data_IF_075199979030
#
_entry.id   IF_075199979030
#
_cell.length_a   1.000
_cell.length_b   1.000
_cell.length_c   1.000
_cell.angle_alpha   90.00
_cell.angle_beta   90.00
_cell.angle_gamma   90.00
#
_symmetry.space_group_name_H-M   'P 1'
#
loop_
_entity.id
_entity.type
_entity.pdbx_description
1 polymer ?
#
# COMPACT_ATOMS: atom_id res chain seq x y z
N UNK A 1 -3.24 -27.04 3.46
CA UNK A 1 -4.62 -27.10 3.64
C UNK A 1 -5.26 -26.04 2.86
N UNK A 2 -6.70 -26.23 2.69
CA UNK A 2 -7.62 -25.25 2.02
C UNK A 2 -7.56 -23.37 3.39
N UNK A 3 -7.63 -22.73 2.67
CA UNK A 3 -8.23 -21.32 3.51
C UNK A 3 -9.16 -21.64 3.32
N UNK A 4 -9.89 -21.51 4.48
CA UNK A 4 -11.35 -21.06 4.89
C UNK A 4 -11.40 -19.91 5.15
N UNK A 5 -13.02 -19.08 4.92
CA UNK A 5 -13.44 -18.42 5.67
C UNK A 5 -13.10 -18.42 7.07
N UNK A 6 -12.83 -19.01 7.52
CA UNK A 6 -12.42 -19.24 9.47
C UNK A 6 -11.26 -19.04 9.58
N UNK A 7 -10.02 -19.50 8.78
CA UNK A 7 -9.17 -19.76 8.99
C UNK A 7 -8.71 -18.49 8.66
N UNK A 8 -8.68 -17.01 7.74
CA UNK A 8 -8.50 -16.67 7.39
C UNK A 8 -8.90 -15.72 8.32
N UNK A 9 -10.08 -15.40 8.54
CA UNK A 9 -10.83 -14.78 9.64
C UNK A 9 -10.07 -14.55 11.03
N UNK A 10 -9.80 -15.66 11.38
CA UNK A 10 -8.60 -16.11 12.65
C UNK A 10 -7.34 -15.39 12.59
N UNK A 11 -6.81 -15.58 11.01
CA UNK A 11 -5.86 -14.94 11.43
C UNK A 11 -5.62 -13.30 11.56
N UNK A 12 -6.29 -12.71 10.60
CA UNK A 12 -6.67 -11.34 10.01
C UNK A 12 -7.55 -10.45 11.67
N UNK A 13 -8.02 -11.14 12.59
CA UNK A 13 -8.58 -10.84 13.82
C UNK A 13 -7.66 -10.60 15.02
N UNK A 14 -6.26 -11.58 14.47
CA UNK A 14 -4.86 -11.56 15.52
C UNK A 14 -4.25 -9.89 15.74
N UNK A 15 -3.91 -9.32 16.47
CA UNK A 15 -3.34 -8.32 16.98
C UNK A 15 -2.04 -8.17 16.59
N UNK A 16 -1.23 -8.95 16.63
CA UNK A 16 -0.24 -9.07 16.24
C UNK A 16 0.53 -9.23 14.58
N UNK A 17 -0.98 -9.78 14.25
CA UNK A 17 -0.83 -10.15 12.65
C UNK A 17 -1.31 -8.69 11.74
N UNK A 18 -2.15 -7.91 12.30
CA UNK A 18 -2.74 -6.75 12.00
C UNK A 18 -1.58 -5.37 12.02
N UNK A 19 -0.25 -5.77 13.25
CA UNK A 19 0.79 -4.89 13.34
C UNK A 19 1.23 -5.27 12.06
N UNK A 20 1.76 -6.25 12.24
CA UNK A 20 3.39 -6.55 11.25
C UNK A 20 2.62 -6.26 9.54
N UNK A 21 1.51 -6.60 9.41
CA UNK A 21 0.60 -6.33 8.26
C UNK A 21 0.17 -4.86 8.17
N UNK A 22 0.57 -3.97 8.70
CA UNK A 22 0.52 -2.55 8.93
C UNK A 22 1.35 -1.99 8.74
N UNK A 23 3.02 -3.07 9.06
CA UNK A 23 4.33 -2.27 8.72
C UNK A 23 4.64 -2.85 7.53
N UNK A 24 4.04 -3.75 7.09
CA UNK A 24 4.37 -4.35 5.23
C UNK A 24 4.29 -3.92 4.40
N UNK A 25 2.35 -3.13 4.75
CA UNK A 25 1.51 -2.71 3.68
C UNK A 25 1.96 -0.69 3.63
N UNK A 26 2.45 -0.21 4.94
CA UNK A 26 3.57 0.88 5.02
C UNK A 26 5.03 0.79 4.29
N UNK A 27 5.59 0.06 4.25
CA UNK A 27 6.76 -0.33 3.89
C UNK A 27 6.52 -0.48 2.15
N UNK A 28 5.38 -1.24 1.47
CA UNK A 28 5.18 -1.89 0.37
C UNK A 28 4.87 -0.03 -0.23
N UNK A 29 3.42 0.15 0.33
CA UNK A 29 3.24 1.63 -0.39
C UNK A 29 4.48 2.63 -0.56
N UNK A 30 5.61 2.80 0.55
CA UNK A 30 6.79 4.02 0.42
C UNK A 30 7.64 3.17 -0.70
N UNK A 31 8.12 1.94 -0.86
CA UNK A 31 8.54 1.07 -1.72
C UNK A 31 8.03 1.57 -3.12
N UNK A 32 6.75 1.76 -3.40
CA UNK A 32 6.06 1.90 -4.57
C UNK A 32 6.26 3.53 -5.23
N UNK A 33 6.32 4.58 -3.88
CA UNK A 33 6.50 5.83 -4.30
C UNK A 33 7.42 5.91 -4.83
N UNK A 34 8.78 5.65 -4.20
CA UNK A 34 10.31 5.56 -4.37
C UNK A 34 10.31 5.29 -6.00
N UNK A 35 9.73 3.62 -6.19
CA UNK A 35 9.72 3.53 -7.70
C UNK A 35 9.71 4.06 -8.39
N UNK A 36 8.43 4.68 -8.44
CA UNK A 36 7.45 5.63 -9.51
C UNK A 36 8.19 6.52 -9.25
N UNK A 37 8.64 7.28 -8.29
CA UNK A 37 9.50 8.91 -8.37
C UNK A 37 10.87 8.68 -9.00
N UNK A 38 11.18 7.25 -8.93
CA UNK A 38 12.78 7.21 -10.17
C UNK A 38 12.30 6.44 -11.43
N UNK A 39 11.56 6.33 -11.84
CA UNK A 39 10.64 6.05 -13.19
C UNK A 39 10.02 7.17 -13.48
N UNK A 40 9.82 8.06 -12.83
CA UNK A 40 9.01 9.45 -13.49
C UNK A 40 10.44 10.40 -13.42
N UNK A 41 11.75 10.32 -13.02
CA UNK A 41 12.58 11.19 -13.39
C UNK A 41 13.16 10.75 -14.42
N UNK A 42 13.57 9.18 -14.42
CA UNK A 42 14.16 8.81 -16.15
C UNK A 42 13.22 9.38 -17.01
N UNK A 43 12.05 9.13 -17.35
CA UNK A 43 11.41 9.37 -18.58
C UNK A 43 10.52 9.95 -18.34
N UNK A 44 10.16 10.94 -17.63
CA UNK A 44 8.98 11.91 -17.70
C UNK A 44 9.67 13.72 -17.66
N UNK A 45 9.47 14.55 -18.44
CA UNK A 45 10.40 15.48 -18.57
C UNK A 45 9.01 16.64 -18.50
N UNK A 46 9.47 17.67 -17.87
CA UNK A 46 8.91 19.08 -17.36
C UNK A 46 8.16 19.10 -16.24
N UNK A 47 6.94 20.06 -16.46
CA UNK A 47 5.50 20.33 -15.73
C UNK A 47 4.73 18.62 -15.02
N UNK A 48 4.87 17.40 -16.59
CA UNK A 48 3.76 16.54 -17.12
C UNK A 48 4.73 15.76 -15.27
N UNK A 49 6.15 16.05 -15.21
CA UNK A 49 6.41 14.90 -14.57
C UNK A 49 6.18 15.30 -12.80
N UNK A 50 6.24 16.67 -12.33
CA UNK A 50 5.04 16.91 -11.43
C UNK A 50 4.00 16.69 -11.14
N UNK A 51 2.85 16.54 -12.33
CA UNK A 51 1.83 16.09 -12.04
C UNK A 51 1.34 14.50 -11.90
N UNK A 52 2.72 13.60 -12.77
CA UNK A 52 2.38 12.59 -12.47
C UNK A 52 2.87 11.86 -11.24
N UNK A 53 3.97 12.76 -10.86
CA UNK A 53 3.88 12.40 -9.04
C UNK A 53 3.25 12.26 -8.06
N UNK A 54 2.52 13.68 -7.98
CA UNK A 54 1.51 13.73 -7.65
C UNK A 54 0.33 12.75 -7.53
N UNK A 55 -0.13 12.81 -8.46
CA UNK A 55 -1.03 11.15 -9.04
C UNK A 55 -0.70 10.06 -8.25
N UNK A 56 0.78 9.58 -8.00
CA UNK A 56 1.26 8.35 -7.55
C UNK A 56 1.05 8.56 -6.38
N UNK A 57 1.42 9.76 -5.66
CA UNK A 57 1.40 9.74 -4.52
C UNK A 57 0.41 9.04 -3.89
N UNK A 58 -0.75 10.18 -4.39
CA UNK A 58 -2.13 10.17 -3.69
C UNK A 58 -2.79 8.88 -4.09
N UNK A 59 -2.48 8.30 -5.42
CA UNK A 59 -3.10 6.66 -5.49
C UNK A 59 -2.36 5.85 -4.36
N UNK A 60 -1.02 5.78 -3.70
CA UNK A 60 -0.24 4.99 -3.35
C UNK A 60 -0.87 4.79 -1.76
N UNK A 61 -1.24 6.75 -1.27
CA UNK A 61 -1.83 6.78 0.12
C UNK A 61 -3.13 6.54 -0.18
N UNK A 62 -4.02 6.22 -1.00
CA UNK A 62 -5.31 5.86 -1.32
C UNK A 62 -5.48 4.61 -0.98
N UNK A 63 -4.70 3.92 -1.71
CA UNK A 63 -4.36 2.27 -1.22
C UNK A 63 -3.80 1.87 -0.10
N UNK A 64 -3.19 2.91 0.47
CA UNK A 64 -2.40 2.56 1.98
C UNK A 64 -3.63 2.46 2.87
N UNK A 65 -4.21 3.72 2.76
CA UNK A 65 -5.74 4.63 3.72
C UNK A 65 -6.47 3.32 3.56
N UNK A 66 -7.02 2.62 2.46
CA UNK A 66 -7.88 1.33 1.76
C UNK A 66 -7.75 0.19 2.63
N UNK A 67 -6.19 -0.21 2.21
CA UNK A 67 -5.63 -1.52 2.71
C UNK A 67 -5.77 -1.13 4.74
N UNK A 68 -5.44 -0.32 5.48
CA UNK A 68 -5.82 -0.33 6.52
C UNK A 68 -6.85 0.25 6.72
N UNK A 69 -8.19 0.14 6.34
CA UNK A 69 -9.15 -0.02 6.63
C UNK A 69 -9.92 -1.23 6.36
N UNK A 70 -9.78 -1.58 5.42
CA UNK A 70 -10.24 -3.23 5.19
C UNK A 70 -9.26 -4.14 6.44
N UNK A 71 -8.08 -3.51 6.94
CA UNK A 71 -7.01 -4.56 7.76
C UNK A 71 -7.89 -4.39 9.59
N UNK A 72 -8.11 -3.31 9.91
CA UNK A 72 -8.36 -3.01 10.97
C UNK A 72 -10.19 -3.56 10.94
N UNK A 73 -10.87 -3.13 10.12
CA UNK A 73 -11.89 -3.18 10.54
C UNK A 73 -12.69 -4.33 10.91
N UNK A 74 -11.74 -5.57 10.05
CA UNK A 74 -12.23 -6.99 10.30
C UNK A 74 -11.12 -7.64 11.60
#
# INVERSE_FOLDING_TARGET
GPVSFAIWSTLHSALWFKILATVVLTATVANGILAAWQIAGDYIKGRLNTVFNIILVALNLGLWGFGLGLLWVV
#
